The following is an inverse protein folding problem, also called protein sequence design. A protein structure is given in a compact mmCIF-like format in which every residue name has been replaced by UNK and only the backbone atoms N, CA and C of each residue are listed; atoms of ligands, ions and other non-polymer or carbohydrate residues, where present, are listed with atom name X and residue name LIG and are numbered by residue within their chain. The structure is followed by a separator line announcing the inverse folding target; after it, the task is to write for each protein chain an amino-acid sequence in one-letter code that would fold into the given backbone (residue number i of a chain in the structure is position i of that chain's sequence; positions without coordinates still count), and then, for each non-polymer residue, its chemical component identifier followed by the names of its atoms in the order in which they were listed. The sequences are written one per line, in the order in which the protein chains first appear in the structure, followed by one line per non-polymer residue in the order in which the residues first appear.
data_IF_104936822334
#
_entry.id   IF_104936822334
#
_cell.length_a   1.000
_cell.length_b   1.000
_cell.length_c   1.000
_cell.angle_alpha   90.00
_cell.angle_beta   90.00
_cell.angle_gamma   90.00
#
_symmetry.space_group_name_H-M   'P 1'
#
loop_
_entity.id
_entity.type
_entity.pdbx_description
1 polymer ?
#
# COMPACT_ATOMS: atom_id res chain seq x y z
N UNK A 1 20.34 5.04 12.45
CA UNK A 1 19.19 4.93 11.38
C UNK A 1 18.40 5.45 11.84
N UNK A 2 17.67 7.02 11.42
CA UNK A 2 16.58 7.64 11.28
C UNK A 2 16.35 7.47 9.92
N UNK A 3 14.63 6.28 10.20
CA UNK A 3 13.81 6.52 8.80
C UNK A 3 13.19 7.33 8.95
N UNK A 4 12.77 8.35 7.52
CA UNK A 4 12.26 9.15 6.98
C UNK A 4 10.49 9.35 7.46
N UNK A 5 10.35 10.61 8.59
CA UNK A 5 9.27 10.62 9.53
C UNK A 5 8.32 11.35 8.78
N UNK A 6 9.40 11.88 7.45
CA UNK A 6 7.95 12.79 6.51
C UNK A 6 7.18 12.82 5.66
N UNK A 7 7.33 11.03 5.59
CA UNK A 7 6.47 10.45 4.20
C UNK A 7 4.84 9.86 5.27
N UNK A 8 5.09 10.17 6.31
CA UNK A 8 4.01 9.45 7.42
C UNK A 8 2.86 10.85 7.24
N UNK A 9 2.85 11.92 7.18
CA UNK A 9 1.75 12.50 6.90
C UNK A 9 0.58 12.83 6.09
N UNK A 10 1.45 11.93 5.02
CA UNK A 10 0.42 12.01 3.61
C UNK A 10 -0.36 10.60 4.06
N UNK A 11 0.52 9.66 4.56
CA UNK A 11 -0.07 8.36 4.85
C UNK A 11 -1.33 8.49 6.37
N UNK A 12 -0.95 9.25 7.02
CA UNK A 12 -2.06 9.30 8.23
C UNK A 12 -3.45 10.01 7.81
N UNK A 13 -3.61 10.88 7.17
CA UNK A 13 -4.58 11.51 6.00
C UNK A 13 -5.83 10.54 5.59
N UNK A 14 -4.67 9.90 4.77
CA UNK A 14 -5.56 8.75 4.10
C UNK A 14 -5.97 7.36 4.69
N UNK A 15 -5.28 7.26 5.83
CA UNK A 15 -5.61 5.97 6.61
C UNK A 15 -6.83 6.13 7.72
N UNK A 16 -6.72 7.90 8.01
CA UNK A 16 -7.42 8.40 8.82
C UNK A 16 -9.33 8.24 7.72
N UNK A 17 -9.48 8.62 6.83
CA UNK A 17 -10.41 8.55 5.90
C UNK A 17 -10.88 7.17 5.51
N UNK A 18 -9.97 6.05 5.39
CA UNK A 18 -10.11 4.86 5.27
C UNK A 18 -11.07 4.64 6.61
N UNK A 19 -10.17 4.77 7.69
CA UNK A 19 -11.20 4.58 8.77
C UNK A 19 -12.45 4.90 9.01
N UNK A 20 -12.27 6.29 9.05
CA UNK A 20 -13.78 7.08 9.31
C UNK A 20 -15.14 6.02 8.33
N UNK A 21 -14.48 5.66 7.11
CA UNK A 21 -15.61 4.95 5.83
C UNK A 21 -15.57 3.82 6.45
N UNK A 22 -15.00 3.06 7.07
CA UNK A 22 -15.56 1.76 7.35
C UNK A 22 -15.96 1.40 8.90
N UNK A 23 -15.87 3.16 9.74
CA UNK A 23 -16.96 3.40 10.72
C UNK A 23 -18.11 3.66 10.58
N UNK A 24 -18.38 4.67 9.78
CA UNK A 24 -19.86 5.16 9.01
C UNK A 24 -20.20 3.83 8.16
N UNK A 25 -19.52 3.13 7.50
CA UNK A 25 -19.97 1.71 7.05
C UNK A 25 -20.49 1.13 7.92
N UNK A 26 -20.21 0.76 9.19
CA UNK A 26 -20.38 -0.03 10.54
C UNK A 26 -21.88 0.76 11.24
N UNK A 27 -21.63 2.35 11.24
CA UNK A 27 -23.01 2.82 11.68
C UNK A 27 -23.96 2.69 10.91
N UNK A 28 -23.64 2.19 9.51
CA UNK A 28 -25.71 2.09 8.77
C UNK A 28 -26.18 0.97 9.41
N UNK A 29 -25.01 -0.53 9.17
CA UNK A 29 -25.54 -1.75 9.40
C UNK A 29 -25.59 -2.40 11.11
N UNK A 30 -25.57 -1.15 11.85
CA UNK A 30 -25.66 -1.10 13.59
C UNK A 30 -26.84 -1.00 13.62
N UNK A 31 -27.54 -2.41 14.64
CA UNK A 31 -28.73 -2.22 14.82
C UNK A 31 -29.79 -1.07 15.75
N UNK A 32 -28.47 -0.52 16.87
CA UNK A 32 -28.49 0.04 17.35
C UNK A 32 -28.61 1.42 17.31
N UNK A 33 -27.72 1.95 16.40
CA UNK A 33 -28.20 3.15 15.15
C UNK A 33 -29.55 3.99 15.13
N UNK A 34 -29.51 4.92 15.14
CA UNK A 34 -30.87 5.36 14.75
C UNK A 34 -31.04 5.73 13.15
N UNK A 35 -31.87 5.92 12.74
CA UNK A 35 -32.46 5.83 11.11
C UNK A 35 -31.71 7.18 10.59
N UNK A 36 -32.00 8.50 11.68
CA UNK A 36 -31.18 9.63 10.96
C UNK A 36 -30.11 9.61 11.11
N UNK A 37 -29.48 8.97 11.97
CA UNK A 37 -27.93 8.67 11.82
C UNK A 37 -27.14 8.24 10.97
N UNK A 38 -27.57 6.75 10.80
CA UNK A 38 -27.62 6.02 9.70
C UNK A 38 -27.92 6.92 8.18
N UNK A 39 -28.89 7.79 7.53
CA UNK A 39 -28.65 8.61 6.77
C UNK A 39 -27.69 9.37 6.24
N UNK A 40 -27.40 10.40 7.86
CA UNK A 40 -26.10 10.87 7.68
C UNK A 40 -25.02 9.89 7.26
N UNK A 41 -24.54 8.99 8.00
CA UNK A 41 -23.45 8.57 7.49
C UNK A 41 -23.74 7.98 6.35
N UNK A 42 -24.65 7.59 5.42
CA UNK A 42 -24.59 7.66 4.34
C UNK A 42 -24.06 8.64 3.65
N UNK A 43 -24.59 9.97 3.57
CA UNK A 43 -24.18 11.21 2.89
C UNK A 43 -22.92 11.60 3.17
N UNK A 44 -22.65 11.27 4.24
CA UNK A 44 -20.73 11.58 4.64
C UNK A 44 -20.48 10.89 3.71
N UNK A 45 -20.46 9.67 3.93
CA UNK A 45 -19.66 8.33 3.12
C UNK A 45 -19.53 8.32 1.54
N UNK A 46 -20.98 8.91 1.18
CA UNK A 46 -20.96 8.97 -0.49
C UNK A 46 -20.29 10.50 -0.49
N UNK A 47 -20.89 11.43 -0.31
CA UNK A 47 -20.46 12.95 -0.73
C UNK A 47 -18.83 13.78 -0.17
N UNK A 48 -18.82 13.03 0.49
CA UNK A 48 -17.44 14.02 1.63
C UNK A 48 -16.14 12.45 1.49
N UNK A 49 -16.52 11.50 1.62
CA UNK A 49 -15.45 10.78 1.51
C UNK A 49 -15.58 9.60 -0.22
N UNK A 50 -16.05 10.03 -0.66
CA UNK A 50 -16.52 9.77 -2.61
C UNK A 50 -16.03 8.20 -2.42
N UNK A 51 -16.56 7.56 -1.89
CA UNK A 51 -17.23 6.12 -1.60
C UNK A 51 -15.81 5.46 -1.33
N UNK A 52 -15.16 4.42 -2.43
CA UNK A 52 -14.05 3.28 -2.31
C UNK A 52 -12.95 4.38 -2.91
N UNK A 53 -12.84 5.57 -3.03
CA UNK A 53 -12.05 6.08 -3.76
C UNK A 53 -10.34 6.27 -2.70
N UNK A 54 -10.69 6.52 -0.84
CA UNK A 54 -9.77 6.64 -0.44
C UNK A 54 -9.11 5.36 -0.23
N UNK A 55 -9.56 4.02 -0.56
CA UNK A 55 -8.88 2.91 -0.56
C UNK A 55 -8.09 2.83 -1.07
N UNK A 56 -8.04 3.12 -2.63
CA UNK A 56 -7.41 3.44 -3.74
C UNK A 56 -6.45 3.62 -3.26
N UNK A 57 -6.47 5.21 -2.89
CA UNK A 57 -5.39 6.27 -3.05
C UNK A 57 -4.29 5.56 -1.87
N UNK A 58 -4.83 5.18 -0.69
CA UNK A 58 -3.86 4.24 0.11
C UNK A 58 -3.33 2.68 -0.28
N UNK A 59 -3.70 2.42 -1.17
CA UNK A 59 -3.28 1.26 -1.90
C UNK A 59 -2.16 1.79 -2.83
N UNK A 60 -1.86 2.67 -3.81
CA UNK A 60 -1.03 3.46 -4.64
C UNK A 60 -0.07 3.75 -3.77
N UNK A 61 -0.16 4.85 -2.88
CA UNK A 61 0.34 5.44 -1.69
C UNK A 61 1.60 4.62 -0.96
N UNK A 62 0.68 3.51 -0.48
CA UNK A 62 1.60 2.35 0.10
C UNK A 62 1.97 1.00 -0.54
N UNK A 63 1.73 1.39 -2.23
CA UNK A 63 2.70 0.50 -3.40
C UNK A 63 3.85 1.31 -3.74
N UNK A 64 3.39 2.91 -3.93
CA UNK A 64 4.92 3.81 -3.95
C UNK A 64 5.63 3.77 -2.93
N UNK A 65 5.07 3.56 -1.79
CA UNK A 65 6.56 3.23 -0.35
C UNK A 65 7.26 2.28 -0.17
N UNK A 66 6.93 1.17 -0.89
CA UNK A 66 7.64 -0.24 -0.64
C UNK A 66 9.11 -0.40 -1.08
N UNK A 67 9.74 -0.72 0.01
CA UNK A 67 11.16 -0.59 0.21
C UNK A 67 11.18 -1.92 -0.48
N UNK A 68 12.40 -2.10 -1.24
CA UNK A 68 12.47 -3.13 -2.42
C UNK A 68 13.18 -4.25 -1.20
N UNK A 69 13.82 -3.71 -0.63
CA UNK A 69 14.84 -5.31 0.32
C UNK A 69 13.38 -5.62 1.10
N UNK A 70 12.34 -5.05 1.61
CA UNK A 70 10.95 -5.54 2.67
C UNK A 70 10.12 -6.69 1.22
N UNK A 71 9.74 -6.26 0.14
CA UNK A 71 9.20 -7.22 -0.98
C UNK A 71 10.09 -7.86 -1.46
N UNK A 72 11.22 -8.00 -1.25
CA UNK A 72 12.64 -9.13 -1.65
C UNK A 72 12.31 -10.33 -0.36
N UNK A 73 12.03 -9.60 0.70
CA UNK A 73 11.81 -10.47 1.84
C UNK A 73 11.11 -11.17 2.15
N UNK A 74 9.82 -10.47 1.59
CA UNK A 74 8.33 -10.93 1.65
C UNK A 74 8.34 -12.48 0.46
N UNK A 75 8.92 -12.24 -0.50
CA UNK A 75 8.87 -13.57 -1.92
C UNK A 75 9.91 -14.17 -1.14
N UNK A 76 11.11 -13.73 -0.53
CA UNK A 76 11.82 -14.80 -0.16
C UNK A 76 11.06 -15.53 0.76
N UNK A 77 9.83 -15.42 1.88
CA UNK A 77 9.35 -15.70 2.93
C UNK A 77 8.48 -17.10 1.91
N UNK A 78 7.76 -15.77 0.98
CA UNK A 78 6.33 -16.53 0.64
C UNK A 78 6.92 -18.21 0.23
N UNK A 79 8.50 -18.22 -0.85
CA UNK A 79 8.76 -19.45 -1.36
C UNK A 79 9.59 -20.83 -0.29
N UNK A 80 9.45 -20.12 1.01
CA UNK A 80 9.73 -21.45 2.35
C UNK A 80 8.78 -21.96 2.69
N UNK A 81 7.39 -20.50 2.42
CA UNK A 81 6.52 -21.03 3.10
C UNK A 81 5.27 -22.55 3.01
N UNK A 82 5.39 -23.78 3.81
CA UNK A 82 4.75 -24.64 3.38
C UNK A 82 3.21 -24.28 3.34
N UNK A 83 3.04 -23.19 3.64
CA UNK A 83 0.96 -22.88 3.49
C UNK A 83 1.38 -22.26 2.06
N UNK A 84 2.13 -21.86 1.54
CA UNK A 84 2.36 -21.26 -0.11
C UNK A 84 2.10 -23.02 -1.08
N UNK A 85 1.41 -23.18 -1.93
CA UNK A 85 1.14 -23.25 -3.10
C UNK A 85 2.44 -23.63 -4.09
N UNK A 86 2.65 -24.60 -4.58
CA UNK A 86 4.20 -24.75 -5.55
C UNK A 86 4.28 -23.31 -7.16
N UNK A 87 2.65 -23.58 -7.63
CA UNK A 87 2.68 -21.72 -8.25
C UNK A 87 3.14 -20.39 -7.85
N UNK A 88 2.45 -20.47 -6.42
CA UNK A 88 3.27 -19.21 -5.54
C UNK A 88 4.20 -19.10 -5.20
N UNK A 89 5.15 -20.32 -5.02
CA UNK A 89 6.54 -20.32 -4.99
C UNK A 89 7.42 -20.13 -6.32
N UNK A 90 6.70 -20.36 -7.62
CA UNK A 90 7.50 -19.95 -8.62
C UNK A 90 7.45 -18.75 -9.12
N UNK A 91 5.80 -17.89 -8.72
CA UNK A 91 5.91 -17.14 -8.86
C UNK A 91 6.42 -15.79 -7.83
N UNK A 92 6.80 -16.04 -6.66
CA UNK A 92 7.68 -15.39 -5.82
C UNK A 92 9.09 -15.73 -6.83
N UNK A 93 9.27 -16.54 -6.96
CA UNK A 93 10.62 -16.93 -7.60
C UNK A 93 11.21 -15.84 -8.50
N UNK A 94 10.20 -15.63 -9.81
CA UNK A 94 10.56 -14.76 -10.44
C UNK A 94 10.16 -13.28 -10.59
N UNK A 95 9.50 -12.81 -9.60
CA UNK A 95 9.29 -11.98 -9.22
C UNK A 95 10.53 -11.11 -8.15
N UNK A 96 11.30 -12.04 -7.65
CA UNK A 96 12.41 -12.19 -7.46
C UNK A 96 13.70 -11.87 -8.02
N UNK A 97 13.59 -12.37 -8.73
CA UNK A 97 14.71 -12.47 -10.28
C UNK A 97 14.35 -10.95 -10.84
N UNK A 98 13.38 -10.75 -11.25
CA UNK A 98 12.99 -9.50 -11.81
C UNK A 98 13.40 -8.11 -11.14
N UNK A 99 12.95 -8.11 -9.54
CA UNK A 99 13.61 -7.45 -8.59
C UNK A 99 14.89 -7.15 -8.97
N UNK A 100 15.82 -8.71 -8.85
CA UNK A 100 17.00 -8.45 -8.67
C UNK A 100 17.33 -7.44 -10.14
N UNK A 101 17.38 -8.06 -11.05
CA UNK A 101 17.73 -7.11 -12.24
C UNK A 101 17.29 -5.97 -12.31
N UNK A 102 16.21 -5.02 -12.03
CA UNK A 102 16.12 -4.05 -12.02
C UNK A 102 16.81 -2.99 -11.21
N UNK A 103 17.28 -3.84 -10.01
CA UNK A 103 18.21 -3.13 -9.31
C UNK A 103 19.61 -3.02 -9.80
N UNK A 104 20.15 -4.15 -10.89
CA UNK A 104 21.49 -4.16 -11.27
C UNK A 104 21.33 -3.32 -12.23
N UNK A 105 19.85 -2.86 -13.09
CA UNK A 105 19.57 -1.81 -14.35
C UNK A 105 19.83 -0.10 -13.38
N UNK A 106 19.43 -0.36 -12.03
CA UNK A 106 19.62 1.23 -11.30
C UNK A 106 20.77 1.54 -11.28
N UNK A 107 21.69 0.34 -10.45
CA UNK A 107 22.92 0.85 -10.16
C UNK A 107 23.97 0.82 -11.17
N UNK A 108 23.60 0.64 -12.56
CA UNK A 108 24.59 0.54 -14.02
C UNK A 108 24.32 2.38 -14.25
N UNK A 109 22.88 3.10 -14.21
CA UNK A 109 22.05 4.03 -14.84
C UNK A 109 22.99 5.52 -14.32
N UNK A 110 22.70 4.83 -12.54
CA UNK A 110 23.66 5.72 -11.69
C UNK A 110 25.06 6.42 -11.69
N UNK A 111 25.59 5.32 -12.42
CA UNK A 111 27.39 5.05 -12.28
C UNK A 111 27.82 5.82 -13.99
N UNK A 112 26.51 6.11 -14.68
CA UNK A 112 26.38 6.57 -15.90
C UNK A 112 26.28 8.22 -15.80
N UNK A 113 25.70 8.51 -14.86
CA UNK A 113 25.03 9.69 -14.73
C UNK A 113 26.33 10.73 -13.79
N UNK A 114 26.62 10.03 -13.20
CA UNK A 114 27.59 10.61 -12.18
C UNK A 114 29.38 11.45 -13.04
N UNK A 115 29.14 11.40 -13.93
CA UNK A 115 30.52 12.37 -14.61
C UNK A 115 29.98 13.80 -15.43
N UNK A 116 30.34 14.51 -14.27
CA UNK A 116 30.33 16.05 -14.58
C UNK A 116 31.29 15.90 -15.79
N UNK A 117 30.54 16.37 -16.85
CA UNK A 117 31.60 16.92 -18.15
C UNK A 117 32.43 18.37 -17.87
N UNK A 118 33.50 17.87 -17.95
CA UNK A 118 34.61 18.94 -17.78
C UNK A 118 34.70 20.20 -18.61
#
# INVERSE_FOLDING_TARGET
MSYSRENNEVSASGEDRVNAMRGYKAAINNPRVSDDAKQHAKDVLDNELHGDQPRHDLYDIRQRNKEPNRVAGGLKAAQRNPRVKERGKESASEKLDALGRARDEQAQQDQSQAQPEE
#
